data_IF_020046090352
#
_entry.id   IF_020046090352
#
_cell.length_a   1.000
_cell.length_b   1.000
_cell.length_c   1.000
_cell.angle_alpha   90.00
_cell.angle_beta   90.00
_cell.angle_gamma   90.00
#
_symmetry.space_group_name_H-M   'P 1'
#
loop_
_entity.id
_entity.type
_entity.pdbx_description
1 polymer ?
#
# COMPACT_ATOMS: atom_id res chain seq x y z
N UNK A 1 -83.26 -61.95 13.78
CA UNK A 1 -83.59 -60.86 14.76
C UNK A 1 -81.88 -60.26 15.52
N UNK A 2 -81.71 -59.05 15.23
CA UNK A 2 -80.19 -58.79 14.51
C UNK A 2 -79.59 -57.86 16.40
N UNK A 3 -78.81 -58.54 17.24
CA UNK A 3 -77.65 -58.34 18.09
C UNK A 3 -77.18 -57.15 17.84
N UNK A 4 -77.55 -56.03 18.45
CA UNK A 4 -76.75 -54.94 18.56
C UNK A 4 -75.24 -55.16 19.13
N UNK A 5 -74.35 -54.56 19.08
CA UNK A 5 -72.72 -54.39 19.28
C UNK A 5 -72.75 -53.29 20.26
N UNK A 6 -71.95 -53.41 21.62
CA UNK A 6 -71.79 -52.53 22.51
C UNK A 6 -70.60 -50.96 22.36
N UNK A 7 -70.68 -50.18 22.46
CA UNK A 7 -70.33 -48.88 22.00
C UNK A 7 -68.40 -49.35 22.39
N UNK A 8 -67.95 -48.99 21.35
CA UNK A 8 -65.77 -48.56 21.68
C UNK A 8 -65.94 -47.53 22.73
N UNK A 9 -64.81 -47.64 23.54
CA UNK A 9 -64.41 -46.44 24.58
C UNK A 9 -63.18 -45.92 24.05
N UNK A 10 -63.36 -44.48 23.56
CA UNK A 10 -62.36 -44.07 23.34
C UNK A 10 -61.48 -43.52 24.32
N UNK A 11 -60.40 -44.14 23.84
CA UNK A 11 -58.52 -43.55 25.24
C UNK A 11 -58.34 -42.37 24.63
N UNK A 12 -58.48 -41.39 25.08
CA UNK A 12 -58.00 -40.25 24.91
C UNK A 12 -56.41 -40.04 25.98
N UNK A 13 -55.71 -40.16 24.77
CA UNK A 13 -54.47 -39.92 25.10
C UNK A 13 -53.76 -38.83 24.94
N UNK A 14 -53.93 -37.91 26.44
CA UNK A 14 -53.86 -36.76 26.60
C UNK A 14 -51.75 -37.06 26.94
N UNK A 15 -50.79 -36.48 26.42
CA UNK A 15 -49.77 -36.00 26.37
C UNK A 15 -48.70 -35.91 25.22
N UNK A 16 -49.22 -34.17 24.42
CA UNK A 16 -47.81 -34.11 24.16
C UNK A 16 -47.15 -32.16 24.77
N UNK A 17 -47.97 -31.92 25.68
CA UNK A 17 -48.17 -30.12 26.07
C UNK A 17 -47.08 -30.29 27.12
N UNK A 18 -46.30 -31.26 27.29
CA UNK A 18 -45.25 -31.11 27.63
C UNK A 18 -43.45 -30.76 27.28
N UNK A 19 -43.81 -31.37 26.04
CA UNK A 19 -42.54 -31.45 25.14
C UNK A 19 -42.24 -29.77 23.95
N UNK A 20 -43.62 -29.60 23.83
CA UNK A 20 -43.58 -28.39 23.00
C UNK A 20 -43.32 -26.91 24.58
N UNK A 21 -43.26 -26.88 25.25
CA UNK A 21 -42.80 -26.13 26.40
C UNK A 21 -41.50 -25.76 26.62
N UNK A 22 -40.88 -27.03 26.83
CA UNK A 22 -39.93 -27.21 27.00
C UNK A 22 -38.80 -27.01 25.58
N UNK A 23 -39.36 -27.32 24.34
CA UNK A 23 -38.45 -26.64 23.24
C UNK A 23 -38.85 -24.91 23.05
N UNK A 24 -40.06 -24.15 23.43
CA UNK A 24 -39.97 -22.68 23.14
C UNK A 24 -38.90 -22.38 24.46
N UNK A 25 -38.95 -22.76 25.85
CA UNK A 25 -38.09 -21.87 26.57
C UNK A 25 -36.30 -22.24 26.49
N UNK A 26 -36.29 -22.99 25.64
CA UNK A 26 -34.41 -23.47 25.35
C UNK A 26 -34.48 -22.44 23.88
N UNK A 27 -35.47 -22.10 23.10
CA UNK A 27 -34.86 -21.00 22.00
C UNK A 27 -34.93 -19.84 22.62
N UNK A 28 -35.40 -19.53 23.99
CA UNK A 28 -36.05 -17.92 24.23
C UNK A 28 -34.84 -17.21 25.14
N UNK A 29 -34.06 -18.39 25.91
CA UNK A 29 -32.82 -18.08 26.92
C UNK A 29 -31.59 -17.30 26.16
N UNK A 30 -31.15 -17.82 24.95
CA UNK A 30 -30.31 -17.25 24.69
C UNK A 30 -30.18 -15.95 24.19
N UNK A 31 -31.57 -15.60 23.90
CA UNK A 31 -31.77 -14.08 23.42
C UNK A 31 -31.91 -12.74 24.19
N UNK A 32 -32.25 -13.08 25.71
CA UNK A 32 -32.00 -12.02 26.24
C UNK A 32 -30.30 -12.01 27.29
N UNK A 33 -29.29 -12.68 26.84
CA UNK A 33 -28.09 -13.33 27.44
C UNK A 33 -27.11 -12.15 26.74
N UNK A 34 -27.36 -11.59 24.91
CA UNK A 34 -26.45 -11.13 24.11
C UNK A 34 -26.38 -9.53 24.28
N UNK A 35 -27.28 -8.80 24.37
CA UNK A 35 -27.95 -7.23 24.77
C UNK A 35 -26.91 -6.46 25.25
N UNK A 36 -26.08 -7.02 26.16
CA UNK A 36 -25.09 -6.13 26.97
C UNK A 36 -23.61 -6.22 26.63
N UNK A 37 -23.21 -6.79 25.44
CA UNK A 37 -21.63 -6.91 25.24
C UNK A 37 -21.55 -5.86 23.44
N UNK A 38 -22.16 -4.81 23.45
CA UNK A 38 -21.27 -3.38 22.48
C UNK A 38 -19.61 -4.01 22.43
N UNK A 39 -19.51 -4.48 21.16
CA UNK A 39 -18.41 -4.95 20.91
C UNK A 39 -17.42 -3.65 21.58
N UNK A 40 -16.79 -4.08 22.46
CA UNK A 40 -15.65 -2.98 22.75
C UNK A 40 -14.52 -2.82 21.50
N UNK A 41 -14.32 -1.60 20.95
CA UNK A 41 -13.58 -1.34 19.88
C UNK A 41 -12.44 -1.68 20.31
N UNK A 42 -11.33 -3.08 20.10
CA UNK A 42 -10.03 -2.71 20.48
C UNK A 42 -9.51 -1.72 20.35
N UNK A 43 -8.18 -0.72 20.96
CA UNK A 43 -7.62 0.54 20.83
C UNK A 43 -7.31 -0.08 19.42
N UNK A 44 -7.16 1.34 18.91
CA UNK A 44 -6.83 1.38 17.66
C UNK A 44 -5.09 1.35 17.88
N UNK A 45 -4.73 -0.45 16.99
CA UNK A 45 -3.09 -0.40 17.24
C UNK A 45 -2.42 0.47 16.05
N UNK A 46 -1.07 1.26 16.96
CA UNK A 46 -0.71 2.05 16.11
C UNK A 46 -0.07 1.47 15.44
N UNK A 47 0.45 1.46 13.72
CA UNK A 47 1.21 0.58 13.31
C UNK A 47 2.09 1.81 12.93
N UNK A 48 3.88 1.48 13.03
CA UNK A 48 4.70 2.22 12.59
C UNK A 48 4.83 2.26 10.76
N UNK A 49 5.03 2.73 9.86
CA UNK A 49 4.77 2.77 8.88
C UNK A 49 6.33 2.38 8.08
N UNK A 50 6.94 3.36 8.79
CA UNK A 50 8.24 3.49 8.38
C UNK A 50 9.56 2.50 8.90
N UNK A 51 8.94 1.84 9.73
CA UNK A 51 9.70 0.44 10.39
C UNK A 51 9.67 -0.98 9.21
N UNK A 52 8.79 -1.34 8.31
CA UNK A 52 8.64 -2.16 7.39
C UNK A 52 9.71 -1.69 6.03
N UNK A 53 9.60 -0.78 5.34
CA UNK A 53 10.26 0.01 4.08
C UNK A 53 11.66 0.11 5.19
N UNK A 54 12.90 -0.45 4.98
CA UNK A 54 13.85 -0.21 5.27
C UNK A 54 14.65 0.79 4.35
N UNK A 55 14.36 2.15 5.26
CA UNK A 55 14.84 3.07 5.17
C UNK A 55 16.13 2.97 4.80
N UNK A 56 17.25 3.68 3.49
CA UNK A 56 18.13 3.61 3.29
C UNK A 56 19.37 4.35 4.18
N UNK A 57 20.30 2.90 4.43
CA UNK A 57 21.58 3.68 5.27
C UNK A 57 21.75 4.94 4.67
N UNK A 58 21.25 6.11 5.40
CA UNK A 58 22.34 7.35 5.21
C UNK A 58 23.91 6.94 5.43
N UNK A 59 24.41 6.58 4.44
CA UNK A 59 25.76 6.90 4.60
C UNK A 59 26.28 7.24 5.89
N UNK A 60 26.90 7.06 6.54
CA UNK A 60 26.83 7.62 8.54
C UNK A 60 27.20 8.77 8.46
N UNK A 61 26.53 9.78 8.89
CA UNK A 61 27.31 10.76 9.90
C UNK A 61 28.81 10.99 10.05
N UNK A 62 29.25 11.53 9.01
CA UNK A 62 30.64 12.20 9.57
C UNK A 62 31.36 13.10 8.46
N UNK A 63 30.16 14.58 8.47
CA UNK A 63 30.40 15.96 8.54
C UNK A 63 29.42 16.75 8.58
N UNK A 64 29.76 17.61 9.80
CA UNK A 64 28.91 18.93 9.67
C UNK A 64 27.59 18.66 10.90
N UNK A 65 28.35 18.39 12.21
CA UNK A 65 27.04 19.14 12.84
C UNK A 65 26.99 20.76 13.03
N UNK A 66 26.40 21.10 12.03
CA UNK A 66 25.81 22.63 12.00
C UNK A 66 24.41 22.47 12.08
N UNK A 67 23.54 22.65 13.26
CA UNK A 67 22.86 23.04 13.84
C UNK A 67 22.16 23.91 12.61
N UNK A 68 21.56 23.77 11.78
CA UNK A 68 20.96 23.86 10.53
C UNK A 68 19.83 25.00 11.48
N UNK A 69 19.89 26.73 11.33
CA UNK A 69 18.93 27.52 11.45
C UNK A 69 17.87 26.57 10.36
N UNK A 70 16.76 26.66 11.13
CA UNK A 70 14.91 26.35 10.35
C UNK A 70 15.02 27.44 9.19
N UNK A 71 15.53 27.20 7.75
CA UNK A 71 15.71 28.05 6.33
C UNK A 71 14.09 28.48 6.80
N UNK A 72 13.77 29.73 6.71
CA UNK A 72 12.51 29.95 6.34
C UNK A 72 11.72 29.63 5.07
N UNK A 73 10.46 28.83 5.44
CA UNK A 73 10.03 28.70 3.88
C UNK A 73 10.29 29.87 2.59
N UNK A 74 9.95 30.91 2.92
CA UNK A 74 10.29 31.82 2.01
C UNK A 74 11.35 31.97 1.49
N UNK A 75 12.74 31.61 1.89
CA UNK A 75 14.14 31.75 1.74
C UNK A 75 14.91 30.49 0.91
N UNK A 76 14.14 29.59 1.07
CA UNK A 76 14.28 28.40 0.24
C UNK A 76 13.33 28.80 -1.21
N UNK A 77 12.36 28.63 -0.83
CA UNK A 77 10.68 29.37 -2.44
C UNK A 77 11.93 30.32 -2.97
N UNK A 78 12.59 31.33 -2.16
CA UNK A 78 13.35 32.50 -3.08
C UNK A 78 14.55 31.96 -3.79
N UNK A 79 15.04 31.11 -2.97
CA UNK A 79 15.89 30.63 -3.75
C UNK A 79 16.28 29.57 -5.28
N UNK A 80 15.31 28.52 -4.96
CA UNK A 80 14.16 27.84 -5.59
C UNK A 80 14.14 28.90 -7.07
N UNK A 81 12.90 29.72 -6.81
CA UNK A 81 13.24 30.73 -7.85
C UNK A 81 14.01 31.63 -8.50
N UNK A 82 15.27 31.63 -8.07
CA UNK A 82 16.03 32.53 -8.31
C UNK A 82 17.15 31.58 -8.47
N UNK A 83 17.00 30.80 -8.65
CA UNK A 83 18.21 29.29 -9.44
C UNK A 83 18.58 29.45 -10.94
N UNK A 84 19.69 29.19 -11.19
CA UNK A 84 20.23 29.20 -12.51
C UNK A 84 19.25 28.89 -13.41
N UNK A 85 18.56 29.63 -14.83
CA UNK A 85 17.75 29.31 -15.82
C UNK A 85 18.47 28.46 -16.27
N UNK A 86 18.34 27.21 -16.86
CA UNK A 86 18.73 26.32 -17.14
C UNK A 86 18.47 25.86 -18.64
N UNK A 87 18.88 25.35 -19.82
CA UNK A 87 18.86 25.76 -21.01
C UNK A 87 18.34 23.92 -21.47
N UNK A 88 18.79 23.18 -21.23
CA UNK A 88 18.67 21.84 -21.01
C UNK A 88 18.60 21.38 -19.98
N UNK A 89 18.09 19.87 -19.55
CA UNK A 89 17.74 19.44 -18.60
C UNK A 89 19.07 18.64 -18.11
N UNK A 90 20.01 18.48 -19.21
CA UNK A 90 21.65 17.81 -18.44
C UNK A 90 22.50 19.11 -17.52
N UNK A 91 21.61 20.35 -18.30
CA UNK A 91 22.24 21.03 -17.06
C UNK A 91 21.88 21.25 -15.87
N UNK A 92 20.55 21.19 -15.92
CA UNK A 92 20.06 20.85 -14.40
C UNK A 92 20.71 19.49 -13.90
N UNK A 93 20.82 18.61 -14.13
CA UNK A 93 21.12 17.16 -13.48
C UNK A 93 22.56 17.35 -13.28
N UNK A 94 23.67 17.81 -14.01
CA UNK A 94 24.99 18.41 -13.79
C UNK A 94 24.90 19.45 -12.60
N UNK A 95 24.47 20.44 -12.41
CA UNK A 95 24.34 21.48 -11.59
C UNK A 95 24.04 20.70 -10.45
N UNK A 96 23.12 20.17 -10.10
CA UNK A 96 22.11 19.12 -8.82
C UNK A 96 23.67 18.20 -8.70
N UNK A 97 24.10 17.26 -9.45
CA UNK A 97 25.41 16.40 -9.27
C UNK A 97 26.30 16.95 -8.85
N UNK A 98 26.91 18.47 -9.45
CA UNK A 98 28.03 19.44 -9.29
C UNK A 98 28.95 19.22 -9.86
N UNK A 99 28.72 18.69 -11.52
CA UNK A 99 29.94 18.37 -12.35
C UNK A 99 29.63 19.87 -12.85
N UNK A 100 30.08 21.00 -12.14
CA UNK A 100 29.99 21.90 -12.98
C UNK A 100 31.61 22.88 -13.57
N UNK A 101 31.32 22.41 -14.72
CA UNK A 101 32.35 23.00 -15.67
C UNK A 101 31.76 22.18 -16.83
N UNK A 102 32.24 23.20 -18.14
CA UNK A 102 31.66 22.62 -19.65
C UNK A 102 32.43 21.64 -19.70
N UNK A 103 32.32 20.80 -20.69
CA UNK A 103 32.45 19.52 -21.16
C UNK A 103 34.37 19.42 -21.22
N UNK A 104 34.67 20.35 -20.91
CA UNK A 104 36.39 20.32 -21.76
C UNK A 104 37.34 21.24 -20.60
N UNK A 105 36.83 21.40 -19.37
CA UNK A 105 37.98 22.19 -18.76
C UNK A 105 38.16 21.52 -17.40
N UNK A 106 38.20 20.48 -17.16
CA UNK A 106 38.39 19.51 -15.69
C UNK A 106 39.71 18.51 -16.10
N UNK A 107 40.87 18.25 -15.30
CA UNK A 107 41.94 17.28 -15.30
C UNK A 107 41.19 15.82 -14.31
N UNK A 108 39.36 15.66 -14.45
CA UNK A 108 38.70 15.00 -13.30
C UNK A 108 39.02 13.39 -14.71
N UNK A 109 39.04 12.50 -14.39
CA UNK A 109 39.69 11.35 -14.71
C UNK A 109 38.32 10.53 -15.45
N UNK A 110 38.07 10.57 -16.64
CA UNK A 110 36.66 9.86 -17.24
C UNK A 110 36.22 8.72 -16.33
N UNK A 111 36.65 7.73 -15.37
CA UNK A 111 36.62 6.87 -14.66
C UNK A 111 36.19 7.48 -13.07
N UNK A 112 36.20 8.78 -12.65
CA UNK A 112 35.71 9.04 -11.42
C UNK A 112 34.32 10.04 -11.66
N UNK A 113 34.07 10.52 -12.97
CA UNK A 113 32.53 10.80 -13.28
C UNK A 113 31.78 9.57 -13.46
N UNK A 114 32.04 9.12 -14.31
CA UNK A 114 31.04 7.44 -14.32
C UNK A 114 30.60 7.02 -12.76
N UNK A 115 32.00 6.80 -12.04
CA UNK A 115 31.81 6.26 -10.90
C UNK A 115 30.99 7.30 -9.64
N UNK A 116 30.69 8.47 -9.98
CA UNK A 116 30.25 9.78 -9.25
C UNK A 116 28.73 9.00 -9.72
N UNK A 117 28.54 9.16 -11.26
CA UNK A 117 27.16 8.91 -12.02
C UNK A 117 26.40 7.72 -11.16
N UNK A 118 27.07 6.66 -11.14
CA UNK A 118 26.45 5.70 -10.22
C UNK A 118 26.30 5.34 -9.23
N UNK A 119 26.56 6.46 -8.53
CA UNK A 119 26.28 6.42 -6.48
C UNK A 119 25.89 7.00 -7.16
N UNK A 120 25.24 8.68 -7.65
CA UNK A 120 23.84 9.57 -7.81
C UNK A 120 22.90 8.37 -8.37
N UNK A 121 22.68 7.82 -9.40
CA UNK A 121 21.54 6.42 -10.05
C UNK A 121 21.23 6.18 -8.56
N UNK A 122 21.88 5.56 -8.26
CA UNK A 122 21.86 4.56 -6.71
C UNK A 122 20.96 5.39 -5.57
N UNK A 123 21.23 6.47 -5.55
CA UNK A 123 20.43 7.07 -4.48
C UNK A 123 18.90 7.66 -5.00
N UNK A 124 19.07 7.47 -6.62
CA UNK A 124 17.86 7.89 -7.11
C UNK A 124 16.95 6.84 -6.98
N UNK A 125 17.33 5.65 -7.21
CA UNK A 125 16.58 4.14 -7.38
C UNK A 125 16.56 4.22 -6.02
N UNK A 126 17.29 4.48 -4.62
CA UNK A 126 16.91 4.45 -3.33
C UNK A 126 15.59 4.71 -3.11
N UNK A 127 15.60 6.62 -3.41
CA UNK A 127 14.55 7.30 -3.13
C UNK A 127 13.23 6.43 -4.00
N UNK A 128 13.45 6.04 -4.98
CA UNK A 128 12.22 5.45 -5.69
C UNK A 128 11.47 4.92 -5.08
N UNK A 129 12.50 3.06 -4.55
CA UNK A 129 12.19 1.97 -4.07
C UNK A 129 11.62 2.13 -2.92
N UNK A 130 11.69 3.43 -2.12
CA UNK A 130 11.32 3.55 -0.52
C UNK A 130 10.40 4.36 -0.54
N UNK A 131 9.67 5.03 -1.98
CA UNK A 131 8.70 5.69 -1.81
C UNK A 131 7.76 4.81 -2.70
N UNK A 132 8.08 3.84 -3.04
CA UNK A 132 7.21 2.35 -3.98
C UNK A 132 6.34 1.50 -2.51
N UNK A 133 7.87 1.19 -1.89
CA UNK A 133 7.41 0.18 -1.14
C UNK A 133 6.29 1.08 0.40
N UNK A 134 6.45 2.46 0.37
CA UNK A 134 5.57 3.43 1.34
C UNK A 134 3.99 3.31 0.64
N UNK A 135 4.29 3.20 -0.46
CA UNK A 135 2.79 3.55 -1.18
C UNK A 135 1.94 2.41 -1.61
N UNK A 136 2.99 0.89 -1.62
CA UNK A 136 2.34 -0.56 -1.00
C UNK A 136 1.84 -0.95 0.42
N UNK A 137 2.84 -0.34 1.40
CA UNK A 137 2.25 -0.55 2.39
C UNK A 137 0.95 0.13 3.07
N UNK A 138 0.95 1.31 2.92
CA UNK A 138 -0.63 1.81 2.60
C UNK A 138 -1.36 1.16 1.67
N UNK A 139 -1.23 0.75 0.50
CA UNK A 139 -2.21 -0.42 -0.31
C UNK A 139 -2.74 -1.23 0.32
N UNK A 140 -1.77 -2.02 1.09
CA UNK A 140 -2.43 -3.67 1.74
C UNK A 140 -3.10 -3.24 2.31
N UNK A 141 -2.26 -1.57 3.81
CA UNK A 141 -3.56 -1.41 4.57
C UNK A 141 -4.76 -1.18 4.84
N UNK A 142 -5.03 -0.94 3.62
CA UNK A 142 -6.42 -0.34 2.90
C UNK A 142 -7.40 -1.31 2.36
N UNK A 143 -6.45 -2.35 2.02
CA UNK A 143 -7.31 -3.56 1.32
C UNK A 143 -7.78 -4.47 2.56
N UNK A 144 -6.93 -4.60 3.70
CA UNK A 144 -7.27 -5.37 4.40
C UNK A 144 -7.84 -4.06 5.64
N UNK A 145 -7.94 -3.09 6.08
CA UNK A 145 -9.11 -2.65 6.45
C UNK A 145 -10.40 -3.16 5.67
N UNK A 146 -10.60 -2.56 4.50
CA UNK A 146 -11.79 -2.87 3.50
C UNK A 146 -12.19 -4.50 3.54
N UNK A 147 -11.57 -5.34 3.99
CA UNK A 147 -11.69 -6.89 3.53
C UNK A 147 -12.49 -7.14 5.12
N UNK A 148 -11.50 -6.19 6.02
CA UNK A 148 -12.25 -6.87 7.44
C UNK A 148 -13.91 -5.62 7.67
N UNK A 149 -13.97 -4.65 7.10
CA UNK A 149 -15.22 -4.32 6.96
C UNK A 149 -16.34 -4.76 6.42
N UNK A 150 -16.21 -5.52 5.18
CA UNK A 150 -17.00 -6.01 4.27
C UNK A 150 -16.85 -7.53 4.54
N UNK A 151 -16.31 -8.20 5.42
CA UNK A 151 -16.56 -9.45 6.55
C UNK A 151 -17.60 -8.70 7.27
N UNK A 152 -17.37 -7.76 7.79
CA UNK A 152 -18.27 -7.49 9.01
C UNK A 152 -19.83 -7.53 8.89
N UNK A 153 -19.60 -7.10 7.52
CA UNK A 153 -20.93 -6.24 6.65
C UNK A 153 -21.95 -7.54 6.33
N UNK A 154 -21.13 -8.82 5.63
CA UNK A 154 -21.53 -9.92 5.46
C UNK A 154 -21.67 -10.72 6.35
N UNK A 155 -21.31 -10.93 7.60
CA UNK A 155 -21.83 -11.76 8.69
C UNK A 155 -22.94 -11.26 9.37
N UNK A 156 -22.74 -9.65 9.36
CA UNK A 156 -23.89 -8.80 10.20
C UNK A 156 -25.58 -9.00 9.08
N UNK A 157 -25.26 -9.03 7.94
CA UNK A 157 -26.27 -9.42 6.94
C UNK A 157 -26.82 -10.68 6.95
N UNK A 158 -25.88 -11.90 6.97
CA UNK A 158 -25.97 -13.01 6.94
C UNK A 158 -27.02 -13.50 8.57
N UNK A 159 -26.52 -13.04 9.40
CA UNK A 159 -27.16 -13.19 10.94
C UNK A 159 -28.41 -12.64 10.76
N UNK A 160 -28.98 -11.44 10.37
CA UNK A 160 -30.38 -10.95 10.37
C UNK A 160 -31.02 -11.78 9.27
N UNK A 161 -30.63 -12.02 7.78
CA UNK A 161 -31.11 -13.23 7.23
C UNK A 161 -31.59 -14.58 8.00
N UNK A 162 -30.73 -15.34 8.70
CA UNK A 162 -31.07 -16.49 9.53
C UNK A 162 -31.63 -16.24 10.82
N UNK A 163 -31.48 -14.91 11.56
CA UNK A 163 -32.75 -14.60 12.45
C UNK A 163 -34.09 -14.44 11.98
N UNK A 164 -33.98 -13.58 10.74
CA UNK A 164 -35.45 -13.66 9.70
C UNK A 164 -35.91 -14.90 9.42
N UNK A 165 -35.34 -15.94 8.92
CA UNK A 165 -35.34 -16.92 8.27
C UNK A 165 -36.21 -18.18 10.14
N UNK A 166 -35.27 -18.14 10.91
CA UNK A 166 -35.91 -18.71 11.85
C UNK A 166 -36.35 -18.26 12.82
N UNK A 167 -37.08 -16.69 12.70
CA UNK A 167 -38.10 -16.39 13.51
C UNK A 167 -39.93 -16.63 12.44
N UNK A 168 -39.97 -16.73 11.29
CA UNK A 168 -40.78 -17.28 10.36
C UNK A 168 -41.55 -18.55 10.83
N UNK A 169 -40.30 -19.49 10.18
CA UNK A 169 -40.32 -21.27 11.10
C UNK A 169 -41.04 -20.90 12.29
N UNK A 170 -40.08 -20.41 13.46
CA UNK A 170 -40.89 -20.87 14.35
C UNK A 170 -42.54 -19.52 14.80
N UNK A 171 -42.78 -18.46 14.29
CA UNK A 171 -44.11 -18.35 14.42
C UNK A 171 -44.72 -19.13 13.57
N UNK A 172 -44.92 -19.87 12.68
CA UNK A 172 -45.58 -20.47 11.67
C UNK A 172 -45.61 -22.18 12.47
N UNK A 173 -44.74 -22.50 13.02
CA UNK A 173 -45.06 -23.70 14.00
C UNK A 173 -45.51 -23.40 15.16
N UNK A 174 -45.44 -21.86 15.77
CA UNK A 174 -46.53 -21.91 17.10
C UNK A 174 -48.25 -21.77 16.29
N UNK A 175 -48.13 -21.49 15.65
CA UNK A 175 -49.61 -21.30 14.58
C UNK A 175 -50.18 -22.76 14.23
N UNK A 176 -49.16 -23.62 13.92
CA UNK A 176 -50.06 -25.24 13.67
C UNK A 176 -49.98 -25.88 14.61
N UNK A 177 -49.61 -25.17 15.91
CA UNK A 177 -49.38 -26.16 17.36
C UNK A 177 -50.25 -25.88 18.22
N UNK A 178 -50.69 -24.19 18.37
CA UNK A 178 -51.91 -23.60 19.33
C UNK A 178 -52.36 -22.29 18.33
N UNK A 179 -53.39 -22.47 17.50
CA UNK A 179 -54.25 -21.46 17.00
C UNK A 179 -54.61 -20.59 17.23
N UNK A 180 -55.00 -20.58 19.42
CA UNK A 180 -55.19 -19.52 19.91
C UNK A 180 -54.10 -18.89 20.55
N UNK A 181 -52.74 -19.15 20.44
CA UNK A 181 -52.14 -18.76 21.31
C UNK A 181 -51.21 -17.17 20.64
N UNK A 182 -51.35 -16.79 21.93
CA UNK A 182 -50.45 -14.91 21.43
C UNK A 182 -48.95 -14.76 20.76
N UNK A 183 -48.93 -16.79 21.15
CA UNK A 183 -46.98 -16.76 20.38
C UNK A 183 -46.90 -16.36 19.53
N UNK A 184 -47.55 -16.98 18.24
CA UNK A 184 -47.06 -16.23 17.06
C UNK A 184 -46.91 -15.02 16.32
N UNK A 185 -47.83 -14.20 17.01
CA UNK A 185 -47.93 -12.57 16.26
C UNK A 185 -46.58 -12.13 17.15
N UNK A 186 -46.27 -12.33 18.60
CA UNK A 186 -45.13 -11.98 19.10
C UNK A 186 -43.75 -12.50 18.77
N UNK A 187 -43.66 -13.69 18.49
CA UNK A 187 -42.45 -14.33 18.01
C UNK A 187 -42.01 -13.82 16.62
N UNK A 188 -42.94 -13.83 15.43
CA UNK A 188 -43.42 -12.94 13.91
C UNK A 188 -42.30 -11.13 14.34
N UNK A 189 -43.66 -10.73 15.07
CA UNK A 189 -43.05 -9.17 14.95
C UNK A 189 -41.14 -9.45 15.73
N UNK A 190 -41.03 -9.98 17.03
CA UNK A 190 -40.04 -10.13 17.36
C UNK A 190 -38.36 -10.31 16.69
N UNK A 191 -38.88 -11.65 15.97
CA UNK A 191 -37.69 -11.87 15.12
C UNK A 191 -37.77 -10.80 14.02
N UNK A 192 -38.52 -9.94 13.26
CA UNK A 192 -38.73 -9.70 11.84
C UNK A 192 -38.16 -7.64 12.60
N UNK A 193 -38.44 -7.23 13.75
CA UNK A 193 -37.94 -6.47 14.05
C UNK A 193 -36.10 -6.34 14.36
N UNK A 194 -36.19 -7.74 14.88
CA UNK A 194 -34.30 -8.18 14.91
C UNK A 194 -33.97 -7.88 13.69
N UNK A 195 -34.60 -8.87 12.73
CA UNK A 195 -33.67 -8.94 11.52
C UNK A 195 -33.19 -7.84 10.96
N UNK A 196 -34.41 -7.04 10.68
CA UNK A 196 -34.59 -5.35 10.39
C UNK A 196 -33.70 -4.72 10.97
N UNK A 197 -33.74 -4.50 12.48
CA UNK A 197 -32.52 -3.81 13.11
C UNK A 197 -31.24 -4.36 12.55
N UNK A 198 -30.88 -5.49 12.56
CA UNK A 198 -29.47 -6.04 12.46
C UNK A 198 -29.06 -5.25 10.68
N UNK A 199 -30.14 -6.05 9.78
CA UNK A 199 -29.60 -5.36 8.41
C UNK A 199 -29.77 -4.12 8.39
N UNK A 200 -30.36 -3.16 8.95
CA UNK A 200 -30.20 -1.80 8.91
C UNK A 200 -28.85 -1.61 9.17
N UNK A 201 -28.52 -1.94 10.43
CA UNK A 201 -26.87 -2.14 11.05
C UNK A 201 -25.95 -2.41 10.29
N UNK A 202 -25.70 -3.08 8.98
CA UNK A 202 -24.79 -3.37 8.65
C UNK A 202 -24.83 -2.73 7.08
N UNK A 203 -25.68 -1.58 7.27
CA UNK A 203 -26.04 -0.55 5.80
C UNK A 203 -25.31 0.83 6.45
N UNK A 204 -25.08 1.22 7.94
CA UNK A 204 -24.56 1.79 8.90
C UNK A 204 -23.40 1.38 9.50
N UNK A 205 -22.35 0.77 9.62
CA UNK A 205 -21.19 0.44 9.75
C UNK A 205 -20.17 1.13 10.21
N UNK A 206 -19.59 1.93 10.55
CA UNK A 206 -18.61 2.72 10.78
C UNK A 206 -17.66 2.72 9.88
N UNK A 207 -17.09 3.54 8.72
CA UNK A 207 -15.92 3.08 8.28
C UNK A 207 -14.74 3.18 9.32
N UNK A 208 -13.80 1.52 8.82
CA UNK A 208 -12.78 1.43 9.64
C UNK A 208 -11.78 2.83 9.66
N UNK A 209 -11.05 3.09 10.90
CA UNK A 209 -9.95 3.67 10.69
C UNK A 209 -8.66 3.51 11.32
N UNK A 210 -7.60 3.92 11.24
CA UNK A 210 -6.19 3.32 12.06
C UNK A 210 -5.67 4.53 12.19
N UNK A 211 -4.62 4.30 13.16
CA UNK A 211 -3.47 4.80 13.79
C UNK A 211 -2.14 4.41 13.18
N UNK A 212 -1.94 5.70 12.83
CA UNK A 212 -0.52 5.96 11.65
C UNK A 212 0.45 6.67 12.22
N UNK A 213 1.59 6.33 12.30
CA UNK A 213 2.96 6.73 13.20
C UNK A 213 3.82 6.57 11.51
N UNK A 214 3.87 7.70 10.59
CA UNK A 214 4.79 8.25 9.83
C UNK A 214 6.38 8.66 9.53
N UNK A 215 6.88 8.93 10.52
CA UNK A 215 7.96 9.53 10.75
C UNK A 215 9.13 8.32 10.28
N UNK A 216 10.18 9.07 9.79
CA UNK A 216 10.33 10.31 8.67
C UNK A 216 9.23 10.51 7.98
N UNK A 217 8.67 11.31 7.50
CA UNK A 217 7.85 11.71 6.25
C UNK A 217 8.31 12.34 5.26
N UNK A 218 8.28 11.84 4.15
CA UNK A 218 8.80 12.42 2.70
C UNK A 218 8.05 12.82 2.53
N UNK A 219 6.63 13.35 2.80
CA UNK A 219 5.80 13.90 1.75
C UNK A 219 6.28 15.35 2.97
N UNK A 220 6.50 15.60 3.88
CA UNK A 220 6.75 16.35 5.06
C UNK A 220 7.91 17.43 4.13
N UNK A 221 8.69 16.90 4.02
CA UNK A 221 10.28 17.34 3.20
C UNK A 221 9.82 18.00 1.72
N UNK A 222 8.86 17.36 1.15
CA UNK A 222 8.34 18.53 -0.12
C UNK A 222 7.18 19.31 -0.04
N UNK A 223 6.36 19.25 1.06
CA UNK A 223 5.44 20.24 1.52
C UNK A 223 6.06 21.41 2.18
N UNK A 224 7.35 21.38 3.16
CA UNK A 224 7.78 22.17 3.62
C UNK A 224 8.68 22.89 2.85
N UNK A 225 9.54 22.28 1.88
CA UNK A 225 11.08 22.19 1.55
C UNK A 225 12.54 22.64 2.65
N UNK A 226 12.01 21.82 3.77
CA UNK A 226 12.93 21.92 4.95
C UNK A 226 13.65 20.75 4.38
N UNK A 227 14.53 20.71 3.99
CA UNK A 227 15.79 19.53 3.68
C UNK A 227 16.48 18.80 4.78
N UNK A 228 15.83 19.27 6.06
CA UNK A 228 16.68 18.99 7.50
C UNK A 228 16.33 17.62 7.91
N UNK A 229 15.17 17.00 7.16
CA UNK A 229 14.77 15.26 7.58
C UNK A 229 15.78 14.45 6.63
N UNK A 230 15.92 13.50 7.21
CA UNK A 230 16.81 12.78 6.72
C UNK A 230 15.86 11.61 5.14
N UNK A 231 15.17 12.25 4.80
CA UNK A 231 14.03 11.75 4.01
C UNK A 231 14.89 11.67 2.27
N UNK A 232 15.82 12.55 1.79
CA UNK A 232 16.24 12.43 0.56
C UNK A 232 17.86 12.50 0.90
N UNK A 233 18.61 11.70 -0.02
CA UNK A 233 19.78 12.39 0.02
C UNK A 233 19.72 13.75 -1.05
N UNK A 234 21.08 14.56 -0.85
CA UNK A 234 20.73 15.64 -1.03
C UNK A 234 21.11 15.99 -3.11
N UNK A 235 21.32 15.20 -3.41
CA UNK A 235 21.00 14.97 -5.13
C UNK A 235 19.83 14.95 -5.19
N UNK A 236 19.46 14.36 -5.00
CA UNK A 236 17.72 13.92 -5.01
C UNK A 236 17.05 15.44 -4.56
N UNK A 237 16.84 15.66 -3.26
CA UNK A 237 16.45 16.98 -2.77
C UNK A 237 16.81 18.20 -3.93
N UNK A 238 18.08 18.06 -4.13
CA UNK A 238 18.18 19.06 -5.23
C UNK A 238 17.78 19.52 -6.40
N UNK A 239 17.48 17.53 -7.18
CA UNK A 239 16.83 17.57 -8.24
C UNK A 239 15.41 17.70 -7.95
N UNK A 240 14.79 17.78 -7.10
CA UNK A 240 13.15 18.17 -6.66
C UNK A 240 12.70 19.75 -6.83
N UNK A 241 13.83 20.20 -6.30
CA UNK A 241 13.64 21.63 -5.65
C UNK A 241 14.21 22.85 -7.06
N UNK A 242 15.15 22.14 -7.38
CA UNK A 242 15.45 23.19 -8.64
C UNK A 242 14.33 23.23 -10.20
N UNK A 243 14.32 24.39 -10.57
CA UNK A 243 13.35 24.69 -11.95
C UNK A 243 13.64 23.65 -12.75
N UNK A 244 12.41 23.32 -14.17
CA UNK A 244 12.82 22.36 -14.87
C UNK A 244 13.20 23.89 -15.92
N UNK A 245 13.79 23.34 -16.96
CA UNK A 245 14.19 24.07 -18.14
C UNK A 245 13.23 25.30 -18.88
N UNK A 246 11.74 24.53 -18.66
CA UNK A 246 10.35 24.84 -19.18
C UNK A 246 9.34 24.64 -17.41
N UNK A 247 9.57 25.58 -16.93
CA UNK A 247 8.80 25.51 -15.83
C UNK A 247 9.20 25.48 -14.54
N UNK A 248 7.90 25.57 -13.36
CA UNK A 248 8.18 25.56 -11.95
C UNK A 248 9.08 23.78 -11.81
N UNK A 249 9.82 23.92 -10.54
CA UNK A 249 10.54 22.44 -9.55
C UNK A 249 9.44 21.72 -9.84
N UNK A 250 9.89 20.61 -10.27
CA UNK A 250 9.14 19.31 -9.60
C UNK A 250 8.13 19.44 -7.96
N UNK A 251 8.69 19.58 -6.74
CA UNK A 251 8.42 20.01 -6.01
C UNK A 251 6.94 21.17 -5.43
N UNK A 252 7.39 22.27 -6.62
CA UNK A 252 6.33 23.50 -6.78
C UNK A 252 5.28 22.65 -7.47
N UNK A 253 5.24 22.07 -8.38
CA UNK A 253 4.15 21.58 -9.11
C UNK A 253 4.02 20.05 -8.41
N UNK A 254 4.16 19.29 -7.38
CA UNK A 254 4.15 18.27 -6.49
C UNK A 254 3.06 19.15 -5.61
N UNK A 255 3.49 20.01 -4.73
CA UNK A 255 2.89 20.84 -3.84
C UNK A 255 1.39 21.63 -4.41
N UNK A 256 1.64 21.93 -6.01
CA UNK A 256 0.48 22.37 -6.45
C UNK A 256 -1.02 21.72 -6.48
N UNK A 257 -0.56 20.37 -7.40
CA UNK A 257 -1.39 18.84 -7.18
C UNK A 257 -1.66 18.23 -6.05
N UNK A 258 -0.82 18.16 -4.93
CA UNK A 258 -1.46 17.80 -3.56
C UNK A 258 -2.06 18.82 -3.16
N UNK A 259 -2.20 20.46 -3.30
CA UNK A 259 -3.12 20.73 -2.72
C UNK A 259 -4.48 20.89 -3.46
N UNK A 260 -4.52 20.75 -4.38
CA UNK A 260 -5.80 20.52 -5.11
C UNK A 260 -6.69 19.08 -4.87
N UNK A 261 -5.89 18.36 -4.33
CA UNK A 261 -5.84 17.22 -3.92
C UNK A 261 -6.68 16.99 -2.52
N UNK A 262 -6.39 18.27 -1.62
CA UNK A 262 -6.61 18.51 -0.20
C UNK A 262 -7.71 19.04 -0.44
N UNK A 263 -7.88 20.25 -1.30
CA UNK A 263 -9.41 20.99 -1.25
C UNK A 263 -10.46 20.12 -1.76
N UNK A 264 -10.40 19.23 -2.48
CA UNK A 264 -11.34 18.08 -3.31
C UNK A 264 -11.46 17.42 -2.32
N UNK A 265 -10.65 16.82 -0.92
CA UNK A 265 -11.28 16.34 -0.22
C UNK A 265 -11.96 16.77 0.91
N UNK A 266 -11.06 17.97 1.64
CA UNK A 266 -11.78 18.55 2.33
C UNK A 266 -13.00 19.41 2.18
N UNK A 267 -13.96 19.37 1.20
CA UNK A 267 -15.26 19.36 0.62
C UNK A 267 -15.18 20.79 0.24
N UNK A 268 -16.72 21.81 -0.21
CA UNK A 268 -16.83 23.23 -0.50
C UNK A 268 -17.00 23.93 1.02
N UNK A 269 -16.52 24.02 1.52
CA UNK A 269 -16.67 24.96 2.63
C UNK A 269 -15.59 24.92 3.80
N UNK A 270 -14.18 23.98 3.85
CA UNK A 270 -13.47 24.22 4.89
C UNK A 270 -12.03 25.03 4.14
N UNK A 271 -12.36 26.37 3.68
CA UNK A 271 -11.51 27.21 2.99
C UNK A 271 -11.05 28.04 4.30
N UNK A 272 -10.93 27.99 4.97
CA UNK A 272 -10.14 28.72 6.74
C UNK A 272 -8.66 29.10 6.40
N UNK A 273 -8.33 30.07 6.98
CA UNK A 273 -7.18 30.48 6.74
C UNK A 273 -5.89 29.81 7.06
N UNK A 274 -5.70 28.94 8.02
CA UNK A 274 -4.69 27.94 8.09
C UNK A 274 -4.78 26.52 7.80
N UNK A 275 -3.66 25.59 7.99
CA UNK A 275 -3.97 24.36 7.51
C UNK A 275 -4.73 23.53 8.11
N UNK A 276 -5.51 22.50 7.16
CA UNK A 276 -6.50 22.25 7.22
C UNK A 276 -6.03 20.65 8.14
N UNK A 277 -6.76 20.42 9.18
CA UNK A 277 -7.08 19.00 9.86
C UNK A 277 -6.35 17.73 8.96
N UNK A 278 -7.29 18.09 7.94
CA UNK A 278 -6.39 16.70 6.64
C UNK A 278 -4.46 17.25 6.35
N UNK A 279 -4.54 18.03 5.79
CA UNK A 279 -3.44 18.84 5.79
C UNK A 279 -2.49 18.27 7.12
N UNK A 280 -2.61 18.72 8.36
CA UNK A 280 -1.34 18.50 9.66
C UNK A 280 -2.18 16.98 9.46
N UNK A 281 -2.53 15.83 9.00
CA UNK A 281 -2.53 14.38 9.33
C UNK A 281 -1.27 14.49 8.36
N UNK A 282 -1.08 14.62 7.06
CA UNK A 282 -0.66 14.36 5.98
C UNK A 282 0.96 14.42 5.74
N UNK A 283 0.90 15.62 6.35
CA UNK A 283 2.59 16.15 6.72
C UNK A 283 2.94 16.20 7.42
N UNK A 284 2.27 16.19 9.01
CA UNK A 284 2.59 16.01 10.28
C UNK A 284 3.43 14.85 10.81
N UNK A 285 3.32 14.27 12.08
CA UNK A 285 3.55 13.00 12.60
C UNK A 285 3.15 11.58 12.21
N UNK A 286 1.77 12.21 12.00
CA UNK A 286 0.82 10.73 11.98
C UNK A 286 -0.60 11.18 12.52
N UNK A 287 -1.42 10.34 12.92
CA UNK A 287 -2.47 10.17 13.69
C UNK A 287 -3.43 8.96 13.05
N UNK A 288 -5.07 9.55 13.37
CA UNK A 288 -5.90 8.25 13.31
C UNK A 288 -6.52 8.92 11.39
N UNK A 289 -5.93 7.71 10.81
CA UNK A 289 -6.41 7.87 9.35
C UNK A 289 -7.91 7.06 8.97
N UNK A 290 -8.87 7.60 8.40
CA UNK A 290 -9.74 7.80 7.56
C UNK A 290 -9.21 6.34 6.03
N UNK A 291 -9.93 5.35 5.26
CA UNK A 291 -9.27 4.97 3.97
C UNK A 291 -9.38 5.77 3.10
N UNK A 292 -10.02 7.19 3.54
CA UNK A 292 -10.12 8.30 2.29
C UNK A 292 -8.38 9.19 2.25
N UNK A 293 -8.17 9.19 3.67
CA UNK A 293 -6.84 9.69 3.88
C UNK A 293 -5.84 8.74 3.70
N UNK A 294 -6.17 7.40 3.89
CA UNK A 294 -4.77 7.01 2.83
C UNK A 294 -5.03 6.46 1.63
N UNK A 295 -5.76 6.64 1.08
CA UNK A 295 -5.88 6.40 -0.46
C UNK A 295 -4.83 8.13 -0.60
N UNK A 296 -5.61 8.83 -0.42
CA UNK A 296 -4.81 10.43 -0.34
C UNK A 296 -3.47 10.74 -0.10
N UNK A 297 -3.14 10.00 0.39
CA UNK A 297 -1.58 9.52 1.12
C UNK A 297 -0.84 9.07 0.00
N UNK A 298 -1.34 7.65 0.10
CA UNK A 298 -1.14 7.16 -0.97
C UNK A 298 -0.80 7.28 -2.61
N UNK A 299 -1.89 8.57 -2.91
CA UNK A 299 -1.70 8.78 -4.51
C UNK A 299 -0.86 10.51 -4.46
N UNK A 300 -0.19 10.61 -2.82
CA UNK A 300 0.26 11.89 -2.98
C UNK A 300 2.28 11.21 -3.11
N UNK A 301 2.49 9.81 -2.31
CA UNK A 301 3.45 9.06 -2.71
C UNK A 301 3.74 8.60 -4.16
N UNK A 302 2.75 7.97 -4.85
CA UNK A 302 2.76 7.73 -6.48
C UNK A 302 3.12 8.91 -7.27
N UNK A 303 2.76 9.96 -6.73
CA UNK A 303 3.18 11.22 -7.50
C UNK A 303 4.44 11.51 -7.52
N UNK A 304 4.72 11.73 -6.01
CA UNK A 304 6.19 11.38 -5.70
C UNK A 304 7.59 10.72 -6.60
N UNK A 305 6.99 9.63 -6.38
CA UNK A 305 7.64 8.11 -6.84
C UNK A 305 7.78 8.61 -8.56
N UNK A 306 6.45 9.19 -9.42
CA UNK A 306 6.56 9.31 -10.57
C UNK A 306 7.82 10.51 -11.16
N UNK A 307 7.86 11.59 -10.02
CA UNK A 307 8.94 12.34 -9.87
C UNK A 307 10.09 11.60 -10.09
N UNK A 308 10.48 11.00 -9.13
CA UNK A 308 11.56 10.27 -8.68
C UNK A 308 12.35 9.84 -9.97
N UNK A 309 10.83 8.86 -10.45
CA UNK A 309 11.49 8.14 -11.83
C UNK A 309 11.91 8.27 -13.08
N UNK A 310 11.66 9.83 -13.43
CA UNK A 310 11.60 11.04 -14.02
C UNK A 310 12.97 11.52 -13.88
N UNK A 311 13.83 11.76 -12.77
CA UNK A 311 14.95 12.05 -12.17
C UNK A 311 15.88 11.31 -12.61
N UNK A 312 15.63 9.86 -13.13
CA UNK A 312 16.56 8.54 -12.81
C UNK A 312 16.73 8.75 -14.80
N UNK A 313 15.53 9.21 -14.94
CA UNK A 313 15.65 9.47 -17.01
C UNK A 313 16.31 10.23 -17.26
N UNK A 314 16.38 11.61 -16.62
CA UNK A 314 17.18 12.87 -16.88
C UNK A 314 18.65 12.60 -16.11
N UNK A 315 19.30 12.08 -15.54
CA UNK A 315 20.36 11.30 -15.00
C UNK A 315 20.68 10.19 -16.07
N UNK A 316 19.94 9.06 -16.63
CA UNK A 316 20.41 8.15 -17.69
C UNK A 316 20.66 8.93 -19.15
N UNK A 317 20.32 10.26 -19.51
CA UNK A 317 20.17 11.24 -20.60
C UNK A 317 21.58 12.38 -20.47
N UNK A 318 21.71 12.52 -19.61
CA UNK A 318 22.92 12.92 -19.20
C UNK A 318 24.66 11.78 -19.20
N UNK A 319 24.33 10.71 -19.00
CA UNK A 319 25.07 9.73 -18.78
C UNK A 319 25.39 9.27 -20.51
N UNK A 320 24.59 9.41 -21.14
CA UNK A 320 24.80 8.99 -22.48
C UNK A 320 24.80 10.20 -23.17
N UNK A 321 25.00 11.53 -23.20
CA UNK A 321 25.60 12.39 -23.63
C UNK A 321 26.89 12.28 -23.10
N UNK A 322 27.48 12.45 -21.85
CA UNK A 322 28.89 12.64 -21.50
C UNK A 322 29.82 11.09 -22.33
N UNK A 323 28.96 10.00 -21.93
CA UNK A 323 30.07 9.13 -23.05
C UNK A 323 30.07 9.43 -24.39
N UNK A 324 28.98 10.23 -24.65
CA UNK A 324 29.55 10.04 -26.60
C UNK A 324 30.58 10.94 -26.73
N UNK A 325 30.44 12.10 -25.96
CA UNK A 325 31.56 13.32 -26.05
C UNK A 325 33.19 12.31 -25.38
N UNK A 326 32.99 11.60 -24.31
CA UNK A 326 34.05 11.26 -24.16
C UNK A 326 34.88 9.88 -24.86
N UNK A 327 33.73 9.64 -25.62
CA UNK A 327 34.31 8.32 -26.78
C UNK A 327 34.57 9.39 -28.31
N UNK A 328 34.17 10.63 -28.25
CA UNK A 328 34.78 11.42 -29.87
C UNK A 328 36.15 11.95 -29.28
N UNK A 329 36.63 12.33 -28.43
CA UNK A 329 37.19 12.85 -27.63
C UNK A 329 38.78 11.82 -27.44
N UNK A 330 38.28 10.38 -27.66
CA UNK A 330 39.61 9.19 -27.73
C UNK A 330 40.71 9.65 -29.07
N UNK A 331 41.72 10.22 -28.25
CA UNK A 331 42.83 10.00 -30.05
C UNK A 331 43.46 8.77 -30.20
N UNK A 332 42.56 7.91 -29.84
CA UNK A 332 43.03 6.41 -30.25
C UNK A 332 41.67 6.01 -30.99
N UNK A 333 41.11 6.94 -31.46
CA UNK A 333 39.46 6.57 -31.91
C UNK A 333 40.10 6.72 -33.85
N UNK A 334 41.05 8.11 -33.95
CA UNK A 334 41.20 7.92 -35.58
C UNK A 334 42.93 7.07 -35.43
N UNK A 335 43.25 6.48 -35.07
CA UNK A 335 44.75 6.07 -35.40
C UNK A 335 44.27 4.42 -36.03
N UNK A 336 43.14 3.88 -35.88
CA UNK A 336 42.59 2.16 -35.83
C UNK A 336 41.56 2.67 -37.57
N UNK A 337 41.72 3.79 -37.98
CA UNK A 337 40.89 3.48 -39.51
C UNK A 337 42.31 3.75 -40.51
N UNK A 338 43.40 3.97 -40.35
CA UNK A 338 44.31 3.81 -41.54
C UNK A 338 44.63 2.26 -41.05
N UNK A 339 44.65 1.02 -41.87
CA UNK A 339 44.79 -0.25 -41.83
C UNK A 339 45.48 0.16 -43.24
N UNK A 340 46.54 0.70 -43.18
CA UNK A 340 48.03 0.72 -43.87
C UNK A 340 47.44 -0.67 -44.80
N UNK A 341 47.10 -0.32 -46.66
CA UNK A 341 47.44 -1.30 -47.53
C UNK A 341 48.81 -2.40 -47.51
N UNK A 342 49.90 -2.50 -46.51
CA UNK A 342 50.88 -3.20 -46.40
C UNK A 342 51.74 -4.19 -45.61
N UNK A 343 50.18 -4.43 -44.71
CA UNK A 343 50.79 -5.36 -43.46
C UNK A 343 50.68 -6.57 -44.23
N UNK A 344 51.71 -7.91 -43.79
CA UNK A 344 51.65 -8.69 -44.48
C UNK A 344 50.69 -9.70 -44.11
N UNK A 345 50.39 -10.85 -44.46
CA UNK A 345 48.99 -11.97 -44.18
C UNK A 345 49.69 -12.60 -42.70
N UNK A 346 48.88 -12.26 -42.06
CA UNK A 346 49.26 -13.10 -40.40
C UNK A 346 49.36 -14.35 -40.92
N UNK A 347 50.36 -15.01 -40.07
CA UNK A 347 51.10 -16.23 -40.30
C UNK A 347 49.40 -17.36 -40.59
N UNK A 348 49.28 -18.20 -41.47
CA UNK A 348 48.34 -19.01 -41.17
C UNK A 348 48.64 -19.96 -40.09
N UNK A 349 47.51 -19.92 -39.19
CA UNK A 349 47.56 -21.17 -38.07
C UNK A 349 47.24 -22.23 -38.44
N UNK A 350 47.90 -22.82 -38.45
CA UNK A 350 47.50 -24.59 -38.78
C UNK A 350 46.23 -24.84 -38.34
N UNK A 351 45.51 -25.51 -38.98
CA UNK A 351 44.28 -26.30 -38.71
C UNK A 351 44.53 -27.22 -38.44
N UNK A 352 44.69 -27.64 -36.83
CA UNK A 352 44.24 -28.81 -36.21
C UNK A 352 43.39 -29.19 -36.89
N UNK A 353 42.57 -30.30 -37.59
CA UNK A 353 41.27 -30.98 -37.45
C UNK A 353 41.22 -32.31 -36.87
N UNK A 354 41.05 -31.88 -35.24
CA UNK A 354 40.76 -32.86 -34.66
C UNK A 354 40.12 -32.54 -33.13
N UNK A 355 39.07 -31.68 -33.49
CA UNK A 355 37.75 -31.45 -32.26
C UNK A 355 36.73 -32.71 -32.75
N UNK A 356 36.20 -33.40 -32.05
CA UNK A 356 35.11 -34.82 -31.81
C UNK A 356 33.69 -33.49 -32.39
N UNK A 357 32.90 -33.91 -32.51
CA UNK A 357 31.63 -33.26 -32.61
C UNK A 357 31.03 -33.10 -31.27
N UNK A 358 30.28 -32.14 -30.58
CA UNK A 358 29.58 -31.90 -30.08
C UNK A 358 28.37 -32.76 -29.79
N UNK A 359 28.12 -33.80 -28.77
CA UNK A 359 27.14 -34.45 -29.18
C UNK A 359 25.62 -33.33 -28.46
N UNK A 360 24.77 -33.99 -29.58
CA UNK A 360 23.07 -32.90 -29.16
C UNK A 360 22.53 -33.63 -27.94
N UNK A 361 22.00 -32.92 -27.30
CA UNK A 361 21.12 -33.34 -26.21
C UNK A 361 20.44 -32.99 -26.89
N UNK A 362 19.91 -34.68 -26.01
CA UNK A 362 18.40 -35.59 -27.29
C UNK A 362 17.08 -34.17 -26.22
N UNK A 363 16.53 -33.87 -26.51
CA UNK A 363 15.10 -33.16 -26.56
C UNK A 363 14.53 -34.08 -26.06
N UNK A 364 14.52 -35.21 -24.55
CA UNK A 364 13.34 -35.70 -24.28
C UNK A 364 12.51 -35.25 -23.77
N UNK A 365 11.18 -35.15 -23.98
CA UNK A 365 9.83 -34.71 -23.47
C UNK A 365 9.64 -35.73 -22.70
N UNK A 366 9.23 -35.03 -20.88
CA UNK A 366 8.25 -36.44 -20.55
C UNK A 366 7.09 -35.16 -19.35
N UNK A 367 6.63 -35.50 -19.69
CA UNK A 367 5.06 -35.44 -18.43
C UNK A 367 5.26 -36.06 -17.57
N UNK A 368 5.57 -35.64 -16.07
CA UNK A 368 4.02 -36.19 -15.69
C UNK A 368 3.66 -35.68 -14.69
N UNK A 369 1.89 -36.06 -14.42
CA UNK A 369 1.19 -36.19 -13.86
C UNK A 369 1.59 -36.55 -12.26
N UNK A 370 1.19 -36.33 -11.40
CA UNK A 370 1.20 -36.67 -9.83
C UNK A 370 0.46 -35.80 -8.84
N UNK A 371 -0.96 -36.24 -8.65
CA UNK A 371 -1.64 -36.45 -7.58
C UNK A 371 -1.51 -36.18 -6.14
N UNK A 372 -1.49 -35.77 -4.79
CA UNK A 372 -1.97 -36.09 -3.74
C UNK A 372 -1.31 -35.52 -2.64
N UNK A 373 -2.08 -35.41 -1.32
CA UNK A 373 -1.55 -35.24 -0.33
C UNK A 373 -0.90 -34.31 0.46
N UNK A 374 -1.49 -33.40 1.29
CA UNK A 374 -1.89 -32.90 2.44
C UNK A 374 -1.17 -34.13 3.26
N UNK A 375 -0.29 -33.17 4.69
CA UNK A 375 -0.73 -33.73 5.82
C UNK A 375 -0.70 -33.12 6.65
N UNK A 376 -2.01 -32.84 7.54
CA UNK A 376 -2.40 -32.50 8.62
C UNK A 376 -1.05 -32.39 9.53
N UNK A 377 -0.80 -31.17 10.25
CA UNK A 377 -0.14 -30.69 11.37
C UNK A 377 -0.66 -29.95 12.34
N UNK A 378 -1.33 -31.17 13.48
CA UNK A 378 -1.64 -30.79 14.62
C UNK A 378 -0.92 -30.33 15.79
N UNK A 379 -0.66 -29.07 15.80
CA UNK A 379 0.51 -28.43 17.36
C UNK A 379 -0.87 -27.78 18.17
N UNK A 380 -0.58 -29.02 19.68
CA UNK A 380 -1.12 -28.99 20.90
C UNK A 380 -0.38 -27.89 21.71
N UNK A 381 -0.52 -27.05 22.19
CA UNK A 381 0.03 -26.18 22.77
C UNK A 381 -0.82 -26.93 24.50
N UNK A 382 0.04 -27.06 25.44
CA UNK A 382 0.00 -27.87 26.66
C UNK A 382 -0.22 -26.42 27.39
N UNK A 383 -1.73 -26.08 28.56
CA UNK A 383 -1.72 -25.51 29.35
C UNK A 383 -0.82 -25.70 30.70
N UNK A 384 -0.08 -25.22 31.26
CA UNK A 384 0.66 -25.29 32.43
C UNK A 384 0.37 -24.36 33.40
N UNK A 385 -0.74 -24.59 34.11
CA UNK A 385 -1.57 -23.94 35.34
C UNK A 385 -0.81 -23.68 36.48
N UNK A 386 -0.46 -22.36 37.16
CA UNK A 386 0.07 -22.19 39.00
C UNK A 386 1.19 -22.97 38.93
N UNK A 387 1.77 -21.31 39.48
CA UNK A 387 2.18 -20.95 41.05
C UNK A 387 1.35 -19.48 41.56
#
# INVERSE_FOLDING_TARGET
MNALPPPLSASSSRRPRALASALALALALPLLGCARSAPKTPPPRTMALARSCAGSPSVSAASSSARATPVREADLLAEAASGPAFTDARDRVAHAAGLQTPLGSQEESPLFVLARMQLLKSEISAAHAYSDCLGDALEELEQHLMSRHSRDETVLTALSIAIGAAGAIAAGAIELADQDSPGEPIVGIAAGATSAGLGASALFLPMPTIELDHEPNLLASVWTGVGDDRSFSPFVWKLLFLPRVEGPSPAAELRRRWKEMLEKEAGEGQRSSGPSALEQLIFGRGGTYSIDALRLRDAMLDHLETEVALMNQDLQDLLEAWTETALKDDPRADENLEISPGDPPLPTIPTDETSPPPKTPESTAETPESTAETPESTAKTPASSST
#
